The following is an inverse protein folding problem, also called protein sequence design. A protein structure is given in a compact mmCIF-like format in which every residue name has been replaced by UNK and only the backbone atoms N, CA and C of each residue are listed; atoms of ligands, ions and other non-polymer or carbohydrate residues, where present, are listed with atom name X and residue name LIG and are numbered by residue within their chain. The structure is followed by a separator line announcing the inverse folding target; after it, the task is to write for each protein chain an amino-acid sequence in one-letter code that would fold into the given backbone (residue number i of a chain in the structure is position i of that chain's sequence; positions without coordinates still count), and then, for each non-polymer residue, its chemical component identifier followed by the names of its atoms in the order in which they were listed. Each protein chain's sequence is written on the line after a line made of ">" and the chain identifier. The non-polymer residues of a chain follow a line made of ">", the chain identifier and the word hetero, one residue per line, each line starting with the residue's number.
data_IF_202741429180
#
_entry.id   IF_202741429180
#
_cell.length_a   1.000
_cell.length_b   1.000
_cell.length_c   1.000
_cell.angle_alpha   90.00
_cell.angle_beta   90.00
_cell.angle_gamma   90.00
#
_symmetry.space_group_name_H-M   'P 1'
#
loop_
_entity.id
_entity.type
_entity.pdbx_description
1 polymer ?
#
# COMPACT_ATOMS: atom_id res chain seq x y z
N UNK A 1 -22.06 24.14 -24.41
CA UNK A 1 -23.73 24.13 -25.36
C UNK A 1 -23.13 23.56 -26.59
N UNK A 2 -22.40 23.94 -27.74
CA UNK A 2 -22.74 23.32 -29.09
C UNK A 2 -21.41 22.04 -29.10
N UNK A 3 -20.84 22.21 -28.33
CA UNK A 3 -19.63 21.31 -28.34
C UNK A 3 -20.29 19.80 -26.89
N UNK A 4 -20.72 20.21 -26.35
CA UNK A 4 -21.69 19.47 -25.89
C UNK A 4 -22.53 18.38 -26.64
N UNK A 5 -23.19 19.13 -27.07
CA UNK A 5 -24.52 18.61 -28.74
C UNK A 5 -23.42 17.88 -29.34
N UNK A 6 -22.56 18.03 -29.73
CA UNK A 6 -21.37 17.69 -30.76
C UNK A 6 -21.30 16.31 -30.75
N UNK A 7 -20.51 16.07 -29.27
CA UNK A 7 -20.12 15.35 -28.63
C UNK A 7 -21.00 14.05 -28.30
N UNK A 8 -22.45 14.79 -27.34
CA UNK A 8 -23.43 14.05 -27.70
C UNK A 8 -23.80 12.95 -28.85
N UNK A 9 -23.94 13.69 -29.76
CA UNK A 9 -23.87 13.03 -30.98
C UNK A 9 -23.39 12.20 -31.48
N UNK A 10 -21.98 12.64 -31.48
CA UNK A 10 -20.79 11.76 -31.83
C UNK A 10 -20.81 10.33 -30.98
N UNK A 11 -21.40 10.38 -29.81
CA UNK A 11 -21.14 9.28 -28.77
C UNK A 11 -22.41 8.44 -29.46
N UNK A 12 -23.37 8.76 -29.95
CA UNK A 12 -24.06 7.90 -30.72
C UNK A 12 -23.84 6.57 -31.53
N UNK A 13 -22.86 7.28 -32.56
CA UNK A 13 -22.26 7.23 -33.82
C UNK A 13 -20.75 6.37 -33.21
N UNK A 14 -19.97 6.48 -32.24
CA UNK A 14 -18.50 6.00 -32.20
C UNK A 14 -18.48 6.61 -30.57
N UNK A 15 -18.75 5.46 -29.69
CA UNK A 15 -18.04 5.83 -28.46
C UNK A 15 -16.43 5.72 -28.49
N UNK A 16 -16.14 7.45 -28.15
CA UNK A 16 -14.70 7.32 -27.64
C UNK A 16 -13.98 6.43 -26.76
N UNK A 17 -14.72 5.83 -25.48
CA UNK A 17 -13.59 5.06 -24.66
C UNK A 17 -13.70 3.56 -25.73
N UNK A 18 -14.25 3.37 -26.42
CA UNK A 18 -14.55 1.72 -26.95
C UNK A 18 -13.70 1.73 -27.88
N UNK A 19 -13.65 2.83 -28.89
CA UNK A 19 -12.63 3.50 -29.83
C UNK A 19 -11.10 3.16 -29.12
N UNK A 20 -11.37 4.13 -28.07
CA UNK A 20 -9.68 4.51 -27.33
C UNK A 20 -8.90 3.06 -27.30
N UNK A 21 -10.00 2.38 -26.73
CA UNK A 21 -9.82 1.01 -26.11
C UNK A 21 -9.13 -0.01 -27.23
N UNK A 22 -9.81 -0.01 -28.49
CA UNK A 22 -9.98 -0.79 -29.57
C UNK A 22 -8.52 -0.92 -30.08
N UNK A 23 -8.07 0.43 -30.26
CA UNK A 23 -6.80 1.16 -30.66
C UNK A 23 -5.62 0.58 -29.63
N UNK A 24 -5.73 0.85 -28.56
CA UNK A 24 -4.67 0.69 -27.20
C UNK A 24 -4.44 -0.79 -27.42
N UNK A 25 -5.71 -1.69 -27.22
CA UNK A 25 -5.32 -3.47 -26.94
C UNK A 25 -4.84 -3.77 -28.59
N UNK A 26 -5.18 -3.70 -29.78
CA UNK A 26 -4.39 -3.65 -31.20
C UNK A 26 -2.98 -3.36 -31.01
N UNK A 27 -2.35 -2.09 -30.24
CA UNK A 27 -0.78 -2.03 -29.94
C UNK A 27 -0.15 -2.66 -29.30
N UNK A 28 -1.48 -2.88 -28.18
CA UNK A 28 -0.31 -3.98 -26.98
C UNK A 28 -0.08 -5.33 -27.58
N UNK A 29 -1.81 -6.02 -28.53
CA UNK A 29 -1.37 -7.09 -29.05
C UNK A 29 0.11 -7.33 -29.60
N UNK A 30 0.48 -6.47 -30.65
CA UNK A 30 1.77 -6.70 -30.92
C UNK A 30 3.06 -6.66 -30.53
N UNK A 31 2.90 -6.57 -28.88
CA UNK A 31 4.11 -6.84 -28.42
C UNK A 31 3.54 -8.25 -27.51
N UNK A 32 2.57 -8.91 -27.91
CA UNK A 32 1.74 -9.92 -27.17
C UNK A 32 1.39 -9.71 -25.12
N UNK A 33 0.86 -8.32 -25.28
CA UNK A 33 0.49 -7.56 -24.16
C UNK A 33 -1.22 -7.71 -24.10
N UNK A 34 -1.52 -8.13 -22.98
CA UNK A 34 -2.63 -8.35 -22.69
C UNK A 34 -3.25 -7.62 -21.13
N UNK A 35 -4.26 -6.77 -20.18
CA UNK A 35 -4.71 -6.46 -19.69
C UNK A 35 -6.35 -7.08 -19.47
N UNK A 36 -6.48 -8.31 -19.76
CA UNK A 36 -8.24 -9.05 -19.49
C UNK A 36 -8.08 -8.99 -18.19
N UNK A 37 -7.35 -9.91 -17.66
CA UNK A 37 -7.15 -10.17 -15.94
C UNK A 37 -7.33 -9.08 -15.28
N UNK A 38 -6.51 -7.92 -15.52
CA UNK A 38 -6.29 -6.36 -14.62
C UNK A 38 -7.89 -6.00 -14.91
N UNK A 39 -8.15 -6.11 -16.09
CA UNK A 39 -9.84 -5.24 -16.47
C UNK A 39 -11.13 -6.03 -15.71
N UNK A 40 -10.75 -7.26 -15.55
CA UNK A 40 -11.55 -8.42 -14.86
C UNK A 40 -11.40 -7.80 -13.73
N UNK A 41 -11.13 -7.52 -12.65
CA UNK A 41 -10.56 -7.06 -11.50
C UNK A 41 -11.11 -5.59 -11.16
N UNK A 42 -10.51 -5.30 -12.02
CA UNK A 42 -10.85 -3.61 -12.00
C UNK A 42 -12.55 -3.57 -11.93
N UNK A 43 -13.24 -3.92 -12.85
CA UNK A 43 -15.28 -3.94 -13.01
C UNK A 43 -15.56 -5.07 -11.96
N UNK A 44 -14.63 -5.76 -10.95
CA UNK A 44 -15.18 -6.38 -9.86
C UNK A 44 -15.29 -5.23 -8.71
N UNK A 45 -14.37 -4.42 -8.82
CA UNK A 45 -13.70 -3.23 -7.74
C UNK A 45 -14.41 -1.76 -7.79
N UNK A 46 -14.82 -1.36 -9.00
CA UNK A 46 -15.39 -0.23 -9.65
C UNK A 46 -16.31 -0.10 -10.63
N UNK A 47 -17.04 1.25 -10.56
CA UNK A 47 -18.03 1.18 -11.68
C UNK A 47 -17.53 1.39 -12.81
N UNK A 48 -18.28 0.61 -13.86
CA UNK A 48 -18.08 1.15 -14.99
C UNK A 48 -17.49 2.07 -16.01
N UNK A 49 -17.62 3.16 -15.61
CA UNK A 49 -17.01 4.34 -16.39
C UNK A 49 -15.86 4.99 -15.70
N UNK A 50 -15.64 4.92 -14.13
CA UNK A 50 -14.49 4.32 -13.62
C UNK A 50 -13.46 3.84 -14.29
N UNK A 51 -13.58 2.87 -14.44
CA UNK A 51 -12.95 1.57 -15.21
C UNK A 51 -12.37 1.38 -16.20
N UNK A 52 -13.37 2.06 -17.06
CA UNK A 52 -13.64 2.31 -18.73
C UNK A 52 -12.48 3.32 -18.70
N UNK A 53 -12.04 4.20 -17.96
CA UNK A 53 -11.25 5.81 -17.93
C UNK A 53 -10.13 5.36 -17.83
N UNK A 54 -9.89 4.28 -16.40
CA UNK A 54 -8.65 4.33 -15.60
C UNK A 54 -7.73 3.08 -16.57
N UNK A 55 -8.55 2.27 -17.33
CA UNK A 55 -8.19 1.28 -18.36
C UNK A 55 -7.39 2.06 -19.58
N UNK A 56 -7.42 2.72 -20.32
CA UNK A 56 -7.59 3.40 -20.95
C UNK A 56 -6.09 4.62 -20.71
N UNK A 57 -6.09 5.51 -19.48
CA UNK A 57 -4.80 5.33 -18.75
C UNK A 57 -3.94 4.81 -18.50
N UNK A 58 -3.92 3.48 -18.45
CA UNK A 58 -2.98 2.49 -17.63
C UNK A 58 -2.15 1.78 -19.20
N UNK A 59 -3.41 1.97 -19.85
CA UNK A 59 -2.81 0.98 -21.56
C UNK A 59 -2.09 1.81 -22.13
N UNK A 60 -2.82 2.78 -22.31
CA UNK A 60 -1.63 4.21 -22.73
C UNK A 60 -0.40 4.98 -22.02
N UNK A 61 -0.15 4.54 -20.87
CA UNK A 61 0.92 5.16 -20.10
C UNK A 61 1.92 3.27 -20.40
N UNK A 62 1.44 2.10 -20.04
CA UNK A 62 2.13 1.10 -20.78
C UNK A 62 2.62 1.07 -21.85
N UNK A 63 2.45 0.96 -22.77
CA UNK A 63 2.32 1.35 -24.25
C UNK A 63 3.65 2.71 -24.33
N UNK A 64 3.53 3.89 -23.69
CA UNK A 64 4.41 4.88 -23.57
C UNK A 64 6.32 4.71 -22.72
N UNK A 65 5.68 3.74 -22.02
CA UNK A 65 6.92 3.66 -21.38
C UNK A 65 7.63 1.73 -21.33
N UNK A 66 6.78 1.59 -22.36
CA UNK A 66 7.07 0.04 -23.18
C UNK A 66 8.83 0.14 -23.97
N UNK A 67 9.47 0.69 -24.04
CA UNK A 67 10.65 0.51 -24.76
C UNK A 67 11.54 0.24 -23.60
N UNK A 68 11.17 1.48 -22.52
CA UNK A 68 12.05 0.78 -21.28
C UNK A 68 11.86 -0.81 -20.44
N UNK A 69 10.22 -0.64 -20.29
CA UNK A 69 9.83 -1.90 -20.12
C UNK A 69 10.35 -3.24 -20.68
N UNK A 70 10.62 -3.09 -21.58
CA UNK A 70 11.11 -4.42 -22.85
C UNK A 70 12.72 -4.60 -22.38
N UNK A 71 13.18 -3.46 -22.97
CA UNK A 71 15.13 -3.39 -22.51
C UNK A 71 15.29 -3.57 -21.42
N UNK A 72 14.50 -3.03 -20.25
CA UNK A 72 15.00 -3.14 -19.16
C UNK A 72 14.37 -4.23 -18.28
N UNK A 73 13.75 -5.39 -18.56
CA UNK A 73 13.21 -5.74 -17.88
C UNK A 73 13.49 -7.07 -16.66
N UNK A 74 15.14 -6.90 -17.18
CA UNK A 74 15.81 -7.67 -16.18
C UNK A 74 16.97 -7.11 -15.57
N UNK A 75 16.88 -5.90 -15.33
CA UNK A 75 17.91 -4.92 -14.65
C UNK A 75 17.43 -4.77 -13.25
N UNK A 76 18.66 -4.85 -12.91
CA UNK A 76 18.99 -4.14 -11.35
C UNK A 76 18.56 -2.83 -11.28
N UNK A 77 18.40 -2.13 -9.91
CA UNK A 77 18.46 -0.85 -9.79
C UNK A 77 20.23 -0.55 -9.52
N UNK A 78 20.17 0.78 -9.81
CA UNK A 78 21.92 1.24 -9.73
C UNK A 78 22.28 1.14 -8.49
N UNK A 79 23.01 0.15 -7.01
CA UNK A 79 23.23 0.35 -6.24
C UNK A 79 24.51 1.34 -5.80
N UNK A 80 24.99 1.79 -6.82
CA UNK A 80 26.46 2.73 -6.23
C UNK A 80 26.43 3.38 -5.09
N UNK A 81 26.73 3.71 -4.45
CA UNK A 81 26.68 4.38 -2.93
C UNK A 81 26.38 5.62 -3.48
N UNK A 82 27.15 6.20 -4.31
CA UNK A 82 26.48 8.03 -5.29
C UNK A 82 25.04 7.84 -5.76
N UNK A 83 24.24 6.97 -6.47
CA UNK A 83 23.34 6.87 -6.70
C UNK A 83 22.29 7.60 -5.58
N UNK A 84 21.30 8.13 -5.79
CA UNK A 84 20.25 8.39 -5.26
C UNK A 84 19.44 7.01 -5.31
N UNK A 85 18.67 6.45 -4.11
CA UNK A 85 18.01 5.07 -4.06
C UNK A 85 16.62 5.65 -3.05
N UNK A 86 16.62 6.61 -2.75
CA UNK A 86 15.23 6.99 -2.05
C UNK A 86 14.56 8.26 -3.02
N UNK A 87 13.25 8.37 -3.09
CA UNK A 87 12.40 9.35 -3.81
C UNK A 87 12.52 9.00 -5.17
N UNK A 88 12.93 8.09 -5.93
CA UNK A 88 13.82 7.99 -7.00
C UNK A 88 13.07 7.26 -8.11
N UNK A 89 13.40 7.14 -9.18
CA UNK A 89 12.95 5.94 -9.93
C UNK A 89 13.91 5.34 -9.97
N UNK A 90 15.24 5.18 -9.74
CA UNK A 90 16.32 3.83 -9.65
C UNK A 90 15.53 2.62 -8.41
N UNK A 91 14.94 2.02 -9.34
CA UNK A 91 14.37 1.08 -9.28
C UNK A 91 14.24 -0.16 -9.91
N UNK A 92 14.25 -1.45 -10.30
CA UNK A 92 14.52 -2.43 -10.49
C UNK A 92 13.58 -2.44 -12.28
N UNK A 93 13.87 -2.96 -12.99
CA UNK A 93 13.12 -2.86 -14.28
C UNK A 93 11.64 -3.81 -14.08
N UNK A 94 12.22 -5.28 -13.45
CA UNK A 94 10.66 -5.66 -12.49
C UNK A 94 9.97 -5.02 -11.83
N UNK A 95 10.14 -4.14 -11.05
CA UNK A 95 9.31 -3.27 -10.46
C UNK A 95 8.37 -2.41 -11.25
N UNK A 96 9.14 -1.71 -12.33
CA UNK A 96 8.88 -0.59 -12.85
C UNK A 96 7.56 -1.36 -14.09
N UNK A 97 7.78 -2.66 -14.02
CA UNK A 97 6.63 -3.45 -15.15
C UNK A 97 5.34 -3.88 -14.74
N UNK A 98 5.94 -4.31 -13.29
CA UNK A 98 4.85 -4.63 -12.45
C UNK A 98 4.26 -3.48 -11.94
N UNK A 99 4.72 -2.46 -11.63
CA UNK A 99 3.85 -1.26 -11.10
C UNK A 99 3.06 -0.74 -12.40
N UNK A 100 3.31 -0.74 -14.06
CA UNK A 100 2.08 -0.86 -15.00
C UNK A 100 1.36 -1.48 -15.34
N UNK A 101 2.03 -2.95 -14.73
CA UNK A 101 0.71 -3.89 -15.25
C UNK A 101 -0.25 -3.63 -14.30
N UNK A 102 -0.05 -3.66 -12.85
CA UNK A 102 -1.03 -3.00 -11.95
C UNK A 102 -1.42 -1.77 -12.08
N UNK A 103 -1.38 -1.05 -12.85
CA UNK A 103 -2.07 0.13 -12.79
C UNK A 103 -1.93 1.24 -11.60
N UNK A 104 -0.10 0.71 -11.31
CA UNK A 104 0.13 1.96 -10.01
C UNK A 104 0.84 3.06 -10.99
N UNK A 105 0.72 4.11 -10.78
CA UNK A 105 0.66 5.62 -11.24
C UNK A 105 2.47 5.91 -11.57
N UNK A 106 2.82 5.91 -9.58
CA UNK A 106 4.01 6.02 -9.45
C UNK A 106 4.82 5.18 -9.20
N UNK A 107 6.02 4.21 -9.58
CA UNK A 107 6.72 3.32 -9.22
C UNK A 107 7.67 3.64 -8.56
N UNK A 108 8.50 4.85 -8.43
CA UNK A 108 9.01 5.52 -7.50
C UNK A 108 9.66 4.95 -6.29
N UNK A 109 10.53 4.68 -5.40
CA UNK A 109 11.05 3.87 -4.61
C UNK A 109 10.31 5.37 -3.36
N UNK A 110 9.54 5.62 -2.57
CA UNK A 110 8.86 6.38 -1.49
C UNK A 110 8.13 5.58 -0.40
N UNK A 111 7.91 6.34 0.13
CA UNK A 111 7.24 6.01 1.52
C UNK A 111 5.57 5.78 0.65
N UNK A 112 5.27 4.87 1.23
CA UNK A 112 4.18 4.14 0.74
C UNK A 112 2.90 4.07 2.56
N UNK A 113 3.67 3.67 3.33
CA UNK A 113 2.83 4.32 4.77
C UNK A 113 2.55 5.56 4.82
N UNK A 114 2.57 6.79 4.19
CA UNK A 114 2.16 7.89 4.10
C UNK A 114 3.36 8.59 5.19
N UNK A 115 2.57 9.65 5.83
CA UNK A 115 3.06 10.26 6.74
C UNK A 115 3.39 9.47 7.81
N UNK A 116 4.22 9.76 8.39
CA UNK A 116 4.84 9.74 10.09
C UNK A 116 3.67 9.92 10.95
N UNK A 117 3.24 8.60 11.77
CA UNK A 117 2.12 9.04 12.87
C UNK A 117 3.55 8.74 14.00
N UNK A 118 2.98 9.01 15.33
CA UNK A 118 3.51 8.70 16.46
C UNK A 118 1.84 8.05 17.23
N UNK A 119 2.49 6.82 18.13
CA UNK A 119 0.99 6.56 19.25
C UNK A 119 1.28 6.95 19.91
N UNK A 120 0.79 8.02 20.98
CA UNK A 120 1.03 8.25 22.31
C UNK A 120 0.04 7.27 23.64
N UNK A 121 1.01 6.81 24.78
CA UNK A 121 0.10 6.69 25.30
C UNK A 121 -0.28 7.48 26.98
N UNK A 122 -1.43 7.65 26.93
CA UNK A 122 -1.95 8.68 28.20
C UNK A 122 -2.80 7.52 28.97
N UNK A 123 -2.38 7.55 30.62
CA UNK A 123 -3.08 6.24 31.42
C UNK A 123 -3.86 5.29 30.53
N UNK A 124 -2.95 4.14 30.28
CA UNK A 124 -3.90 3.14 29.51
C UNK A 124 -4.35 3.81 28.35
N UNK A 125 -4.97 4.37 27.44
CA UNK A 125 -5.18 5.07 26.90
C UNK A 125 -4.52 5.04 25.34
N UNK A 126 -4.70 4.94 24.39
CA UNK A 126 -4.03 5.34 23.12
C UNK A 126 -4.25 6.04 22.13
N UNK A 127 -3.50 7.10 21.45
CA UNK A 127 -3.74 8.35 20.53
C UNK A 127 -2.69 8.47 19.75
N UNK A 128 -3.21 9.07 18.36
CA UNK A 128 -2.25 9.19 17.27
C UNK A 128 -2.23 10.71 17.25
N UNK A 129 -0.78 10.97 16.89
CA UNK A 129 -0.61 12.09 15.98
C UNK A 129 0.76 11.98 14.70
N UNK A 130 -0.07 12.75 13.88
CA UNK A 130 0.32 12.77 12.71
C UNK A 130 1.26 13.88 12.18
N UNK A 131 2.64 13.38 11.43
CA UNK A 131 3.75 14.47 11.51
C UNK A 131 4.38 14.32 10.13
N UNK A 132 4.98 15.64 9.36
CA UNK A 132 4.73 16.19 8.24
C UNK A 132 6.42 14.34 7.74
N UNK A 133 6.83 15.11 6.75
CA UNK A 133 7.82 14.06 6.51
C UNK A 133 9.25 14.80 7.20
N UNK A 134 9.58 15.71 8.08
CA UNK A 134 10.41 16.31 8.60
C UNK A 134 10.13 15.76 10.06
N UNK A 135 9.06 15.34 10.25
CA UNK A 135 9.02 15.05 11.79
C UNK A 135 7.84 15.91 12.41
N UNK A 136 7.70 17.09 12.16
CA UNK A 136 6.85 18.07 12.88
C UNK A 136 5.46 17.65 13.10
N UNK A 137 5.00 17.99 13.93
CA UNK A 137 3.70 17.10 14.78
C UNK A 137 2.51 17.91 14.03
N UNK A 138 1.47 17.46 12.96
CA UNK A 138 0.65 18.43 12.18
C UNK A 138 -1.08 18.27 12.72
N UNK A 139 -1.47 16.87 13.32
CA UNK A 139 -2.60 16.61 13.32
C UNK A 139 -2.74 15.79 14.66
N UNK A 140 -3.30 15.91 15.80
CA UNK A 140 -3.54 14.96 16.96
C UNK A 140 -4.92 14.38 16.69
N UNK A 141 -5.24 13.17 17.14
CA UNK A 141 -6.56 12.60 17.58
C UNK A 141 -7.03 13.14 18.84
N UNK A 142 -8.33 13.55 18.51
CA UNK A 142 -9.06 14.53 19.82
C UNK A 142 -10.09 12.75 20.38
N UNK A 143 -9.41 11.54 19.73
CA UNK A 143 -10.28 10.77 20.13
C UNK A 143 -8.90 9.82 21.28
N UNK A 144 -9.90 9.12 21.95
CA UNK A 144 -8.69 7.94 22.64
C UNK A 144 -9.35 6.59 22.54
N UNK A 145 -8.16 5.98 22.83
CA UNK A 145 -8.46 4.30 21.94
C UNK A 145 -7.90 3.38 23.09
N UNK A 146 -8.58 2.44 23.68
CA UNK A 146 -8.45 0.92 24.34
C UNK A 146 -7.30 0.08 24.11
N UNK A 147 -6.48 0.12 23.05
CA UNK A 147 -5.40 -0.57 22.43
C UNK A 147 -4.78 0.24 21.13
N UNK A 148 -3.41 -0.59 21.08
CA UNK A 148 -2.65 -0.48 20.02
C UNK A 148 -3.67 -0.52 18.35
N UNK A 149 -4.87 -1.24 18.18
CA UNK A 149 -5.22 -2.48 17.14
C UNK A 149 -6.07 -0.98 16.42
N UNK A 150 -7.20 -0.69 17.94
CA UNK A 150 -8.28 0.68 17.67
C UNK A 150 -7.59 2.05 17.31
N UNK A 151 -6.14 2.28 17.97
CA UNK A 151 -5.52 3.15 17.23
C UNK A 151 -5.26 3.36 15.88
N UNK A 152 -4.83 2.04 15.21
CA UNK A 152 -3.94 1.85 14.15
C UNK A 152 -5.28 1.57 13.06
N UNK A 153 -6.72 1.43 13.32
CA UNK A 153 -7.77 0.84 12.42
C UNK A 153 -8.58 2.30 12.05
N UNK A 154 -8.72 3.18 13.29
CA UNK A 154 -9.38 4.62 13.54
C UNK A 154 -8.26 5.54 12.78
N UNK A 155 -7.12 5.68 12.99
CA UNK A 155 -6.16 6.43 11.80
C UNK A 155 -5.95 6.18 10.33
N UNK A 156 -6.53 4.64 9.84
CA UNK A 156 -6.01 4.67 8.41
C UNK A 156 -7.74 5.07 7.98
N UNK A 157 -8.86 5.13 9.02
CA UNK A 157 -10.12 5.55 8.28
C UNK A 157 -9.97 7.24 8.22
N UNK A 158 -9.34 7.87 9.20
CA UNK A 158 -9.41 9.28 9.61
C UNK A 158 -8.11 9.49 8.55
N UNK A 159 -7.45 9.23 8.18
CA UNK A 159 -6.39 9.76 7.14
C UNK A 159 -6.98 9.17 5.34
N UNK A 160 -8.05 8.50 5.62
CA UNK A 160 -8.47 8.64 4.39
C UNK A 160 -10.40 10.38 4.13
N UNK A 161 -10.34 10.10 5.14
CA UNK A 161 -11.13 11.49 5.34
C UNK A 161 -10.68 12.98 4.85
N UNK A 162 -8.64 12.44 4.94
CA UNK A 162 -8.30 14.21 5.21
C UNK A 162 -8.42 14.84 3.65
N UNK A 163 -8.56 13.26 2.89
CA UNK A 163 -8.56 14.09 1.53
C UNK A 163 -9.97 14.60 1.13
N UNK A 164 -10.95 14.58 1.79
CA UNK A 164 -11.84 15.28 1.04
C UNK A 164 -12.39 16.54 1.97
N UNK A 165 -12.17 17.68 1.15
CA UNK A 165 -12.58 18.91 1.93
C UNK A 165 -13.67 19.68 2.51
N UNK A 166 -14.46 18.84 2.24
CA UNK A 166 -15.50 18.45 2.96
C UNK A 166 -15.78 17.91 4.77
N UNK A 167 -14.77 17.39 4.79
CA UNK A 167 -14.40 16.75 6.21
C UNK A 167 -13.36 17.38 7.58
N UNK A 168 -13.95 19.00 6.80
CA UNK A 168 -12.79 19.76 7.81
C UNK A 168 -13.95 21.02 8.12
N UNK A 169 -13.53 21.20 9.44
CA UNK A 169 -14.17 22.80 10.23
C UNK A 169 -13.27 23.11 10.92
N UNK A 170 -13.59 24.66 11.67
CA UNK A 170 -12.78 25.37 11.97
C UNK A 170 -13.54 25.43 13.78
N UNK A 171 -12.40 25.63 14.81
CA UNK A 171 -13.23 25.51 16.34
C UNK A 171 -12.13 26.17 17.13
N UNK A 172 -12.69 27.05 17.79
CA UNK A 172 -12.18 27.85 19.11
C UNK A 172 -11.93 27.41 19.77
N UNK A 173 -10.15 26.98 20.62
CA UNK A 173 -10.25 26.92 21.73
C UNK A 173 -8.84 27.22 22.23
N UNK A 174 -8.34 28.40 22.91
CA UNK A 174 -7.40 29.11 23.12
C UNK A 174 -6.55 29.34 22.18
N UNK A 175 -7.31 29.55 21.40
CA UNK A 175 -6.67 30.07 19.99
C UNK A 175 -7.39 29.21 18.68
N UNK A 176 -7.47 29.39 17.51
CA UNK A 176 -8.35 29.04 15.97
C UNK A 176 -7.44 28.04 15.80
N UNK A 177 -8.45 26.51 15.50
CA UNK A 177 -7.86 25.42 15.29
C UNK A 177 -8.56 24.90 13.75
N UNK A 178 -7.96 23.86 12.52
CA UNK A 178 -8.58 23.47 12.05
C UNK A 178 -8.58 21.80 12.75
N UNK A 179 -9.92 21.52 12.14
CA UNK A 179 -10.34 19.92 12.86
C UNK A 179 -10.84 19.23 11.51
N UNK A 180 -10.36 17.85 11.75
CA UNK A 180 -11.15 16.89 10.97
C UNK A 180 -12.40 16.62 11.66
N UNK A 181 -13.83 16.37 10.96
CA UNK A 181 -15.00 15.46 11.07
C UNK A 181 -15.72 14.62 10.34
N UNK A 182 -16.17 13.82 11.38
CA UNK A 182 -17.46 12.67 10.61
C UNK A 182 -18.65 12.94 10.61
N UNK A 183 -19.31 12.72 10.00
CA UNK A 183 -20.79 13.01 10.12
C UNK A 183 -21.06 11.76 10.31
N UNK A 184 -21.71 11.76 11.58
CA UNK A 184 -22.35 10.08 12.62
C UNK A 184 -23.67 10.24 12.69
N UNK A 185 -24.74 9.39 12.87
CA UNK A 185 -25.90 9.07 12.62
C UNK A 185 -25.87 9.22 14.53
N UNK A 186 -26.30 9.48 15.28
CA UNK A 186 -26.77 9.84 16.93
C UNK A 186 -27.96 9.98 16.80
N UNK A 187 -28.86 8.87 17.70
CA UNK A 187 -30.35 8.81 17.59
C UNK A 187 -31.03 9.43 16.56
N UNK A 188 -30.93 9.51 15.43
CA UNK A 188 -31.21 9.93 14.07
C UNK A 188 -31.19 11.36 13.59
N UNK A 189 -30.15 11.54 13.93
CA UNK A 189 -29.92 12.54 13.76
C UNK A 189 -28.29 12.94 13.59
N UNK A 190 -28.03 13.65 12.43
CA UNK A 190 -26.38 13.43 11.69
C UNK A 190 -26.02 14.73 12.94
N UNK A 191 -24.76 14.09 13.24
CA UNK A 191 -23.76 14.91 14.34
C UNK A 191 -22.65 15.23 13.65
N UNK A 192 -21.84 16.08 13.67
CA UNK A 192 -20.74 16.08 13.37
C UNK A 192 -19.55 15.58 14.62
N UNK A 193 -19.16 14.56 14.44
CA UNK A 193 -18.36 14.16 15.74
C UNK A 193 -16.95 15.02 15.12
N UNK A 194 -15.85 15.26 15.88
CA UNK A 194 -14.66 15.87 15.97
C UNK A 194 -13.45 14.37 16.21
N UNK A 195 -12.58 14.25 15.42
CA UNK A 195 -12.09 13.00 15.06
C UNK A 195 -10.39 13.66 15.67
N UNK A 196 -9.96 14.71 14.67
CA UNK A 196 -8.81 15.22 15.00
C UNK A 196 -8.52 16.59 14.87
N UNK A 197 -7.58 17.11 15.41
CA UNK A 197 -7.25 18.94 15.12
C UNK A 197 -5.82 19.18 15.23
N UNK A 198 -5.66 20.44 14.67
CA UNK A 198 -4.34 20.97 14.28
C UNK A 198 -3.92 21.65 15.79
N UNK A 199 -2.34 20.76 15.60
CA UNK A 199 -1.78 20.70 17.13
C UNK A 199 -1.50 21.89 17.60
N UNK A 200 -1.23 23.46 16.15
CA UNK A 200 -0.62 24.35 16.27
C UNK A 200 -2.39 25.50 16.60
N UNK A 201 -1.74 26.31 17.29
CA UNK A 201 -3.18 27.08 17.38
C UNK A 201 -2.78 28.44 16.41
N UNK A 202 -3.97 28.69 15.96
CA UNK A 202 -3.60 29.92 14.96
C UNK A 202 -4.23 31.45 15.33
N UNK A 203 -4.10 32.43 14.96
CA UNK A 203 -4.62 33.99 15.56
C UNK A 203 -5.85 34.49 15.15
N UNK A 204 -5.99 33.45 14.13
CA UNK A 204 -7.75 33.76 13.85
C UNK A 204 -8.05 32.53 12.73
N UNK A 205 -9.37 32.72 12.48
CA UNK A 205 -10.23 31.51 11.63
C UNK A 205 -9.67 31.56 10.20
N UNK A 206 -9.32 32.73 9.28
CA UNK A 206 -8.65 32.29 8.23
C UNK A 206 -7.47 32.27 8.32
N UNK A 207 -6.66 32.61 9.24
CA UNK A 207 -5.10 31.88 9.17
C UNK A 207 -5.52 30.40 9.43
N UNK A 208 -6.54 29.34 10.16
CA UNK A 208 -6.72 28.07 10.22
C UNK A 208 -7.23 27.48 8.96
N UNK A 209 -7.94 28.49 8.25
CA UNK A 209 -8.47 27.94 6.92
C UNK A 209 -7.26 27.72 5.78
N UNK A 210 -6.38 29.17 5.91
CA UNK A 210 -5.01 28.83 5.22
C UNK A 210 -4.41 27.75 5.59
N UNK A 211 -3.89 27.13 6.73
CA UNK A 211 -3.48 26.06 6.89
C UNK A 211 -4.00 25.25 6.85
N UNK A 212 -5.23 24.88 6.88
CA UNK A 212 -5.90 23.53 6.41
C UNK A 212 -5.53 23.76 4.88
N UNK A 213 -6.19 24.08 3.85
CA UNK A 213 -5.67 24.35 2.94
C UNK A 213 -4.26 24.27 2.10
N UNK A 214 -3.49 24.59 3.11
CA UNK A 214 -1.57 24.09 2.80
C UNK A 214 -1.27 22.70 3.30
N UNK A 215 -2.15 22.16 4.56
CA UNK A 215 -2.30 20.87 4.90
C UNK A 215 -2.59 20.22 3.47
N UNK A 216 -4.07 20.29 2.96
CA UNK A 216 -4.62 19.54 2.14
C UNK A 216 -3.87 19.55 0.74
N UNK A 217 -3.14 20.57 0.59
CA UNK A 217 -2.15 20.53 -0.63
C UNK A 217 -0.75 19.91 -0.43
N UNK A 218 -0.46 19.56 0.45
CA UNK A 218 0.39 19.18 1.10
C UNK A 218 0.22 17.49 0.87
N UNK A 219 -0.79 17.20 1.26
CA UNK A 219 -1.72 15.80 1.14
C UNK A 219 -1.82 15.16 -0.16
N UNK A 220 -2.07 16.31 -0.84
CA UNK A 220 -2.21 15.93 -2.18
C UNK A 220 -1.19 15.63 -3.05
N UNK A 221 -0.12 16.68 -2.55
CA UNK A 221 1.30 16.09 -3.05
C UNK A 221 2.52 14.82 -2.66
N UNK A 222 1.29 14.47 -1.84
CA UNK A 222 1.64 13.23 -0.66
C UNK A 222 1.86 11.79 -1.85
N UNK A 223 2.81 11.10 -1.91
CA UNK A 223 3.19 10.21 -3.04
C UNK A 223 1.80 8.98 -2.72
N UNK A 224 0.87 8.73 -3.51
CA UNK A 224 0.09 7.61 -3.60
C UNK A 224 0.41 6.68 -2.44
N UNK A 225 -0.41 5.66 -1.94
CA UNK A 225 -0.38 5.01 -0.81
C UNK A 225 -0.05 3.41 -1.83
N UNK A 226 -0.15 3.18 -3.12
CA UNK A 226 -0.01 2.64 -4.22
C UNK A 226 1.32 2.22 -4.60
N UNK A 227 1.89 1.25 -4.35
CA UNK A 227 3.37 0.75 -5.00
C UNK A 227 3.80 -0.35 -4.24
N UNK A 228 5.04 -0.78 -4.27
CA UNK A 228 5.74 -2.19 -4.00
C UNK A 228 6.91 -1.89 -3.87
N UNK A 229 7.98 -2.32 -2.60
CA UNK A 229 8.97 -2.90 -2.72
C UNK A 229 9.34 -4.55 -3.85
N UNK A 230 10.46 -4.47 -4.08
CA UNK A 230 11.21 -5.60 -4.52
C UNK A 230 12.61 -5.85 -3.60
N UNK A 231 12.56 -6.86 -2.68
CA UNK A 231 14.02 -6.57 -2.17
C UNK A 231 14.60 -8.00 -2.74
N UNK A 232 15.86 -7.73 -3.80
CA UNK A 232 16.58 -8.79 -4.17
C UNK A 232 17.73 -9.46 -2.72
N UNK A 233 17.31 -10.80 -2.08
CA UNK A 233 18.28 -11.08 -1.21
C UNK A 233 19.63 -11.21 -1.59
N UNK A 234 20.20 -11.37 -2.53
CA UNK A 234 21.62 -11.35 -3.20
C UNK A 234 22.43 -9.69 -2.43
N UNK A 235 21.85 -8.62 -2.17
CA UNK A 235 22.03 -7.72 -1.50
C UNK A 235 22.08 -7.44 -0.34
N UNK A 236 21.60 -8.86 0.66
CA UNK A 236 21.33 -8.67 1.80
C UNK A 236 22.87 -10.00 1.97
N UNK A 237 23.43 -10.41 1.89
CA UNK A 237 24.88 -11.19 2.04
C UNK A 237 26.06 -10.76 2.41
N UNK A 238 26.05 -11.65 3.37
CA UNK A 238 26.74 -10.53 4.01
C UNK A 238 28.84 -10.80 3.88
N UNK A 239 29.10 -9.55 4.08
CA UNK A 239 30.57 -8.66 3.29
C UNK A 239 31.41 -10.02 3.80
N UNK A 240 32.82 -10.55 3.14
CA UNK A 240 34.19 -11.09 3.30
C UNK A 240 34.47 -11.00 4.22
N UNK A 241 34.11 -9.57 5.30
CA UNK A 241 34.71 -9.13 6.46
C UNK A 241 33.99 -9.59 7.80
N UNK A 242 32.46 -9.89 7.31
CA UNK A 242 31.51 -9.90 8.59
C UNK A 242 31.89 -11.69 8.92
N UNK A 243 32.50 -12.68 8.09
CA UNK A 243 32.28 -13.62 8.16
C UNK A 243 30.71 -14.59 8.13
N UNK A 244 31.02 -15.79 7.66
CA UNK A 244 29.68 -16.34 7.59
C UNK A 244 28.37 -15.66 8.28
N UNK A 245 27.50 -15.85 7.08
CA UNK A 245 25.61 -15.34 7.78
C UNK A 245 25.74 -16.14 8.97
N UNK A 246 24.88 -15.49 9.88
CA UNK A 246 24.08 -16.20 11.03
C UNK A 246 23.11 -17.00 10.51
N UNK A 247 23.16 -18.01 10.32
CA UNK A 247 22.65 -19.61 9.85
C UNK A 247 20.64 -19.01 10.40
N UNK A 248 20.48 -18.06 10.82
CA UNK A 248 18.92 -17.67 11.24
C UNK A 248 18.30 -16.87 10.24
N UNK A 249 18.59 -16.39 9.05
CA UNK A 249 18.05 -15.79 7.99
C UNK A 249 17.20 -16.68 7.07
N UNK A 250 16.12 -16.55 7.76
CA UNK A 250 14.80 -17.59 6.97
C UNK A 250 15.23 -18.75 6.88
N UNK A 251 15.75 -19.10 8.03
CA UNK A 251 16.46 -20.62 8.24
C UNK A 251 14.36 -21.76 8.28
N UNK A 252 14.31 -23.10 7.97
CA UNK A 252 13.65 -23.72 7.72
C UNK A 252 13.31 -24.33 8.93
N UNK A 253 12.03 -24.58 9.86
CA UNK A 253 11.66 -25.07 10.79
C UNK A 253 12.54 -26.72 10.43
N UNK A 254 13.18 -27.48 11.42
CA UNK A 254 13.70 -28.47 11.19
C UNK A 254 12.55 -29.83 11.73
N UNK A 255 11.54 -29.11 11.97
CA UNK A 255 10.77 -30.33 12.39
C UNK A 255 11.25 -31.30 13.80
N UNK A 256 10.45 -31.86 14.40
CA UNK A 256 11.19 -33.00 15.51
C UNK A 256 11.36 -34.49 14.84
N UNK A 257 13.04 -33.88 14.45
CA UNK A 257 14.07 -34.47 13.74
C UNK A 257 15.46 -34.33 13.50
N UNK A 258 15.47 -32.79 12.96
CA UNK A 258 16.99 -32.15 12.83
C UNK A 258 17.76 -32.65 11.46
N UNK A 259 16.54 -33.42 10.38
CA UNK A 259 16.92 -34.28 9.51
C UNK A 259 17.55 -33.18 8.37
N UNK A 260 16.90 -32.24 8.18
CA UNK A 260 17.23 -31.26 7.22
C UNK A 260 18.29 -30.36 7.28
N UNK A 261 19.43 -30.30 6.37
CA UNK A 261 20.70 -29.63 6.66
C UNK A 261 19.74 -27.88 6.63
N UNK A 262 20.47 -26.69 6.92
CA UNK A 262 19.99 -25.33 6.77
C UNK A 262 20.66 -25.25 5.54
N UNK A 263 19.66 -24.57 4.60
CA UNK A 263 19.61 -24.36 3.10
C UNK A 263 20.90 -23.58 3.46
N UNK A 264 22.20 -24.22 2.71
CA UNK A 264 23.28 -23.72 2.42
C UNK A 264 23.94 -22.13 2.09
N UNK A 265 22.66 -21.87 1.56
CA UNK A 265 22.67 -20.45 0.90
C UNK A 265 21.31 -19.34 0.96
N UNK A 266 20.70 -18.76 2.03
CA UNK A 266 19.44 -18.41 2.34
C UNK A 266 19.34 -17.04 1.26
N UNK A 267 20.65 -16.46 0.66
CA UNK A 267 20.19 -15.62 -0.38
C UNK A 267 20.16 -15.79 -1.56
N UNK A 268 20.52 -16.58 -2.10
CA UNK A 268 20.38 -16.66 -3.71
C UNK A 268 18.89 -17.06 -3.91
N UNK A 269 18.93 -16.62 -5.33
CA UNK A 269 17.60 -16.61 -6.24
C UNK A 269 16.51 -16.83 -5.27
N UNK A 270 16.62 -15.83 -4.19
CA UNK A 270 15.54 -15.12 -3.43
C UNK A 270 15.30 -14.02 -3.75
N UNK A 271 13.75 -13.46 -3.80
CA UNK A 271 13.43 -12.38 -3.33
C UNK A 271 12.32 -12.21 -2.41
N UNK A 272 12.19 -10.73 -1.53
CA UNK A 272 11.05 -10.81 -0.90
C UNK A 272 9.83 -9.28 -1.97
N UNK A 273 8.80 -9.58 -1.88
CA UNK A 273 8.11 -8.68 -2.62
C UNK A 273 7.02 -7.85 -1.55
N UNK A 274 6.96 -6.79 -0.80
CA UNK A 274 6.39 -6.34 0.00
C UNK A 274 5.58 -4.74 -0.16
N UNK A 275 3.93 -5.28 -0.35
CA UNK A 275 3.06 -4.70 -0.96
C UNK A 275 1.95 -4.09 0.34
N UNK A 276 1.63 -2.85 0.57
CA UNK A 276 0.80 -2.91 0.97
C UNK A 276 -0.94 -3.55 1.16
N UNK A 277 -1.45 -3.80 2.52
CA UNK A 277 -2.53 -4.20 2.59
C UNK A 277 -3.93 -3.86 2.70
N UNK A 278 -3.51 -2.19 2.75
CA UNK A 278 -4.75 -1.51 3.50
C UNK A 278 -5.45 -0.67 1.96
N UNK A 279 -4.85 -0.62 1.08
CA UNK A 279 -5.77 0.69 -0.17
C UNK A 279 -6.74 0.13 -0.53
N UNK A 280 -7.93 0.60 -1.20
CA UNK A 280 -9.06 0.27 -1.63
C UNK A 280 -8.81 -1.47 -2.34
N UNK A 281 -8.09 -1.23 -3.33
CA UNK A 281 -7.43 -2.35 -4.36
C UNK A 281 -6.22 -3.63 -3.37
N UNK A 282 -5.55 -3.01 -2.81
CA UNK A 282 -4.91 -4.02 -2.11
C UNK A 282 -5.18 -4.68 -0.68
N UNK A 283 -6.66 -4.15 -0.44
CA UNK A 283 -7.45 -5.28 0.73
C UNK A 283 -8.33 -6.23 -0.18
N UNK A 284 -8.64 -6.17 -1.43
CA UNK A 284 -9.42 -6.87 -2.67
C UNK A 284 -8.29 -7.97 -2.28
N UNK A 285 -9.05 -8.94 -2.05
CA UNK A 285 -8.44 -10.57 -2.17
C UNK A 285 -8.40 -10.68 -3.36
N UNK A 286 -9.53 -10.76 -4.80
CA UNK A 286 -9.02 -10.83 -6.23
C UNK A 286 -8.13 -9.83 -6.49
N UNK A 287 -8.09 -8.94 -6.14
CA UNK A 287 -6.76 -7.99 -6.82
C UNK A 287 -5.48 -8.63 -6.39
N UNK A 288 -5.40 -9.06 -5.00
CA UNK A 288 -4.05 -9.67 -4.48
C UNK A 288 -3.58 -11.16 -5.17
N UNK A 289 -4.96 -11.76 -6.05
CA UNK A 289 -4.35 -12.76 -6.71
C UNK A 289 -4.10 -12.47 -7.69
N UNK A 290 -4.62 -11.64 -8.53
CA UNK A 290 -4.00 -11.24 -9.58
C UNK A 290 -2.61 -10.54 -9.75
N UNK A 291 -2.17 -9.88 -8.76
CA UNK A 291 -0.68 -9.21 -8.87
C UNK A 291 0.09 -10.08 -8.28
N UNK A 292 -0.46 -11.27 -7.40
CA UNK A 292 0.48 -12.25 -7.00
C UNK A 292 1.07 -13.39 -8.25
N UNK A 293 -0.16 -13.40 -9.00
CA UNK A 293 0.01 -14.36 -10.12
C UNK A 293 0.96 -13.22 -11.41
N UNK A 294 0.85 -12.24 -11.30
CA UNK A 294 1.31 -11.38 -11.93
C UNK A 294 2.53 -11.48 -11.63
N UNK A 295 3.43 -11.04 -11.10
CA UNK A 295 4.29 -11.29 -10.03
C UNK A 295 5.10 -12.76 -9.58
N UNK A 296 4.53 -13.54 -10.24
CA UNK A 296 5.10 -15.30 -10.20
C UNK A 296 5.29 -15.41 -11.75
N UNK A 297 4.35 -14.61 -12.71
CA UNK A 297 4.57 -14.68 -13.85
C UNK A 297 5.92 -13.91 -14.71
N UNK A 298 5.99 -13.06 -13.94
CA UNK A 298 7.28 -12.07 -14.36
C UNK A 298 8.63 -12.13 -13.98
N UNK A 299 8.75 -12.98 -12.70
CA UNK A 299 9.96 -14.01 -12.52
C UNK A 299 10.32 -14.97 -12.93
N UNK A 300 12.03 -14.81 -13.08
CA UNK A 300 12.51 -15.83 -13.88
C UNK A 300 11.80 -17.18 -13.02
N UNK A 301 11.47 -18.23 -13.53
CA UNK A 301 11.37 -19.57 -12.97
C UNK A 301 11.92 -20.06 -12.00
N UNK A 302 13.72 -19.52 -11.77
CA UNK A 302 14.02 -20.29 -10.63
C UNK A 302 14.53 -19.56 -9.94
N UNK A 303 13.70 -18.01 -10.01
CA UNK A 303 13.89 -17.24 -8.60
C UNK A 303 12.39 -17.59 -7.30
N UNK A 304 12.55 -17.68 -6.56
CA UNK A 304 11.24 -17.82 -5.23
C UNK A 304 11.56 -16.43 -5.28
N UNK A 305 9.91 -16.20 -5.00
CA UNK A 305 9.56 -15.20 -4.81
C UNK A 305 8.70 -15.16 -3.22
N UNK A 306 8.77 -14.40 -2.43
CA UNK A 306 8.17 -14.17 -1.15
C UNK A 306 7.01 -12.99 -1.12
N UNK A 307 6.06 -13.26 -1.15
CA UNK A 307 5.28 -12.05 -1.39
C UNK A 307 4.40 -11.62 -0.53
N UNK A 308 4.35 -10.61 0.57
CA UNK A 308 3.89 -10.09 1.52
C UNK A 308 2.60 -9.02 1.71
N UNK A 309 1.90 -9.09 1.95
CA UNK A 309 0.55 -7.83 2.02
C UNK A 309 0.58 -7.97 3.63
N UNK A 310 1.11 -6.43 4.08
CA UNK A 310 1.59 -5.98 5.04
C UNK A 310 0.82 -4.84 5.84
N UNK A 311 0.29 -4.48 7.06
CA UNK A 311 -0.43 -3.57 7.54
C UNK A 311 0.88 -2.50 7.72
N UNK A 312 -0.12 -0.95 7.27
CA UNK A 312 0.52 0.14 8.02
C UNK A 312 1.90 0.35 8.59
N UNK A 313 1.50 -0.51 9.65
CA UNK A 313 2.66 -0.20 11.02
C UNK A 313 3.83 -0.90 10.33
N UNK A 314 3.55 -2.19 10.22
CA UNK A 314 4.96 -3.28 9.49
C UNK A 314 5.90 -2.32 8.57
N UNK A 315 5.03 -1.60 7.59
CA UNK A 315 5.20 -0.47 6.34
C UNK A 315 6.31 0.46 6.88
N UNK A 316 5.90 1.42 7.82
CA UNK A 316 6.41 2.22 8.22
C UNK A 316 7.95 1.68 9.07
N UNK A 317 7.81 0.31 9.68
CA UNK A 317 8.88 -0.09 10.81
C UNK A 317 9.51 -0.37 9.43
N UNK A 318 9.45 -1.18 7.94
CA UNK A 318 10.28 -1.90 7.29
C UNK A 318 10.55 -0.42 6.68
N UNK A 319 10.14 0.97 6.21
CA UNK A 319 10.54 1.55 5.44
C UNK A 319 11.76 2.55 6.12
N UNK A 320 11.41 2.59 7.20
CA UNK A 320 12.43 3.76 8.17
C UNK A 320 13.66 2.46 8.00
N UNK A 321 13.74 1.59 8.33
CA UNK A 321 15.09 0.32 8.27
C UNK A 321 15.80 0.22 6.90
N UNK A 322 14.53 0.42 6.23
CA UNK A 322 15.05 0.47 4.82
C UNK A 322 16.18 1.16 4.16
N UNK A 323 15.54 2.27 4.90
CA UNK A 323 16.03 3.47 3.98
C UNK A 323 17.37 3.54 4.77
N UNK A 324 17.35 3.10 6.34
CA UNK A 324 18.47 3.54 6.93
C UNK A 324 19.63 3.01 6.33
N UNK A 325 19.56 1.57 6.05
CA UNK A 325 20.40 0.27 5.01
C UNK A 325 20.51 1.06 3.60
N UNK A 326 19.60 1.23 2.64
CA UNK A 326 20.01 1.49 1.36
C UNK A 326 21.21 2.89 1.24
N UNK A 327 21.07 4.11 2.38
CA UNK A 327 21.77 5.50 2.43
C UNK A 327 23.77 4.42 2.86
N UNK A 328 23.48 3.84 3.82
CA UNK A 328 24.69 2.97 4.08
C UNK A 328 24.89 1.50 4.25
N UNK A 329 24.46 1.31 2.76
CA UNK A 329 24.74 -0.22 2.73
C UNK A 329 25.74 -1.24 2.76
N UNK A 330 27.01 -0.48 2.57
CA UNK A 330 28.46 -1.06 3.85
C UNK A 330 28.37 -1.24 5.16
N UNK A 331 27.31 -0.85 5.82
CA UNK A 331 27.22 -0.82 6.90
C UNK A 331 26.80 -2.04 7.85
N UNK A 332 27.41 -2.97 8.74
CA UNK A 332 26.58 -4.26 9.24
C UNK A 332 25.61 -4.08 10.26
N UNK A 333 25.63 -3.18 10.86
CA UNK A 333 24.71 -2.84 12.23
C UNK A 333 23.25 -2.27 11.02
N UNK A 334 23.27 -1.81 10.40
CA UNK A 334 21.90 -0.88 9.74
C UNK A 334 21.79 -2.05 9.06
N UNK A 335 22.33 -2.89 8.20
CA UNK A 335 21.89 -4.15 7.43
C UNK A 335 21.22 -5.00 8.68
N UNK A 336 21.73 -5.76 9.68
CA UNK A 336 21.26 -6.36 10.63
C UNK A 336 19.98 -5.76 11.44
N UNK A 337 20.00 -4.86 11.53
CA UNK A 337 18.35 -4.32 11.97
C UNK A 337 17.56 -4.12 10.64
N UNK A 338 17.84 -4.00 9.08
CA UNK A 338 17.13 -4.34 8.46
C UNK A 338 16.56 -5.77 8.28
N UNK A 339 17.40 -7.07 8.51
CA UNK A 339 17.09 -8.34 8.22
C UNK A 339 16.42 -8.84 9.33
N UNK A 340 16.07 -7.88 10.64
CA UNK A 340 15.22 -8.17 11.95
C UNK A 340 13.67 -7.80 11.63
N UNK A 341 13.83 -6.28 10.63
CA UNK A 341 12.88 -5.93 10.36
C UNK A 341 11.76 -6.75 9.16
N UNK A 342 13.10 -7.55 8.19
CA UNK A 342 12.69 -8.20 7.17
C UNK A 342 11.82 -9.35 7.72
N UNK A 343 12.67 -10.12 8.75
CA UNK A 343 11.89 -11.11 9.11
C UNK A 343 10.71 -11.01 9.42
N UNK A 344 9.79 -9.91 10.17
CA UNK A 344 9.13 -9.70 11.04
C UNK A 344 7.48 -9.68 10.19
N UNK A 345 8.31 -9.04 8.93
CA UNK A 345 7.08 -8.70 7.50
C UNK A 345 6.09 -10.18 7.60
N UNK A 346 5.12 -10.25 7.62
CA UNK A 346 4.16 -10.89 7.15
C UNK A 346 2.63 -10.78 6.66
N UNK A 347 2.26 -11.39 6.22
CA UNK A 347 1.06 -10.98 5.09
C UNK A 347 -0.27 -10.66 6.05
N UNK A 348 -1.12 -10.12 6.35
CA UNK A 348 -2.38 -10.17 6.71
C UNK A 348 -3.30 -10.16 6.09
N UNK A 349 -4.22 -11.04 6.25
CA UNK A 349 -5.41 -11.64 5.82
C UNK A 349 -6.43 -11.15 6.68
N UNK A 350 -7.58 -11.36 5.56
CA UNK A 350 -8.75 -10.64 6.59
C UNK A 350 -9.56 -12.06 7.77
N UNK A 351 -9.76 -11.30 8.72
CA UNK A 351 -9.89 -12.98 9.77
C UNK A 351 -11.36 -13.63 8.61
N UNK A 352 -10.95 -14.92 8.52
CA UNK A 352 -12.09 -16.23 8.45
C UNK A 352 -13.08 -16.31 9.71
N UNK A 353 -14.02 -16.66 9.74
CA UNK A 353 -14.74 -16.94 10.93
C UNK A 353 -15.11 -18.35 10.52
N UNK A 354 -14.83 -19.19 11.69
CA UNK A 354 -14.92 -21.13 11.59
C UNK A 354 -16.90 -21.02 11.51
N UNK A 355 -17.28 -21.27 10.63
CA UNK A 355 -19.02 -21.59 10.22
C UNK A 355 -19.19 -23.38 10.07
N UNK A 356 -20.30 -23.36 11.21
CA UNK A 356 -20.55 -25.08 11.28
C UNK A 356 -21.83 -25.17 9.22
N UNK A 357 -21.50 -25.78 8.42
CA UNK A 357 -21.89 -26.22 7.73
C UNK A 357 -23.15 -25.97 7.12
N UNK A 358 -24.20 -26.12 8.20
CA UNK A 358 -25.55 -25.49 8.02
C UNK A 358 -25.91 -24.35 7.74
N UNK A 359 -24.70 -23.62 8.52
CA UNK A 359 -25.24 -22.14 8.43
C UNK A 359 -24.63 -20.98 7.40
N UNK A 360 -23.57 -21.70 6.51
CA UNK A 360 -23.38 -21.01 4.78
C UNK A 360 -24.61 -20.62 4.23
N UNK A 361 -24.52 -19.12 4.57
CA UNK A 361 -25.57 -18.05 3.47
C UNK A 361 -25.03 -17.06 2.60
N UNK A 362 -25.31 -16.22 1.69
CA UNK A 362 -25.05 -15.57 0.71
C UNK A 362 -24.12 -14.53 1.69
N UNK A 363 -24.60 -13.96 2.65
CA UNK A 363 -23.99 -13.05 3.06
C UNK A 363 -23.04 -13.32 4.28
N UNK A 364 -22.85 -14.73 4.54
CA UNK A 364 -22.12 -15.63 5.45
C UNK A 364 -20.92 -16.01 4.97
N UNK A 365 -20.95 -16.43 4.02
CA UNK A 365 -19.75 -17.36 3.37
C UNK A 365 -18.69 -16.42 2.64
N UNK A 366 -18.61 -15.15 2.72
CA UNK A 366 -17.67 -14.20 2.56
C UNK A 366 -16.42 -14.50 3.73
N UNK A 367 -17.27 -14.47 5.01
CA UNK A 367 -16.80 -15.01 6.47
C UNK A 367 -15.54 -16.14 6.44
N UNK A 368 -16.20 -17.46 5.24
CA UNK A 368 -15.41 -18.47 5.36
C UNK A 368 -13.81 -18.84 5.47
N UNK A 369 -13.44 -19.71 5.89
CA UNK A 369 -11.99 -19.93 6.57
C UNK A 369 -11.68 -20.41 5.16
N UNK A 370 -10.37 -19.65 4.66
CA UNK A 370 -10.17 -20.34 3.19
C UNK A 370 -8.77 -20.36 3.70
N UNK A 371 -7.85 -21.14 2.98
CA UNK A 371 -6.59 -21.60 3.72
C UNK A 371 -5.82 -20.38 2.71
N UNK A 372 -4.87 -20.20 3.04
CA UNK A 372 -3.83 -19.17 2.44
C UNK A 372 -4.39 -17.53 1.99
N UNK A 373 -5.85 -17.44 2.52
CA UNK A 373 -6.67 -16.33 1.70
C UNK A 373 -6.97 -15.66 3.16
N UNK A 374 -7.64 -16.48 4.30
CA UNK A 374 -8.44 -15.80 5.72
C UNK A 374 -7.15 -16.74 7.08
N UNK A 375 -7.21 -15.04 7.86
CA UNK A 375 -6.42 -15.73 8.79
C UNK A 375 -7.40 -16.50 10.00
N UNK A 376 -7.29 -17.48 10.87
CA UNK A 376 -7.94 -17.70 11.31
C UNK A 376 -8.72 -16.77 12.57
N UNK A 377 -9.83 -17.04 12.71
CA UNK A 377 -10.40 -15.82 13.88
C UNK A 377 -10.77 -16.51 15.01
N UNK A 378 -10.71 -15.67 16.09
CA UNK A 378 -10.81 -16.25 17.20
C UNK A 378 -12.25 -16.64 17.21
N UNK A 379 -12.48 -17.88 18.06
CA UNK A 379 -13.91 -18.33 17.84
C UNK A 379 -14.23 -17.46 19.00
N UNK A 380 -15.72 -17.72 18.49
CA UNK A 380 -16.68 -16.56 18.80
C UNK A 380 -17.49 -17.56 19.76
N UNK A 381 -17.04 -18.14 21.41
CA UNK A 381 -18.24 -18.84 22.19
C UNK A 381 -19.81 -18.19 21.55
N UNK A 382 -20.35 -18.58 21.12
CA UNK A 382 -21.71 -18.98 21.20
C UNK A 382 -22.38 -18.72 22.36
N UNK A 383 -22.40 -17.49 23.10
CA UNK A 383 -23.06 -16.97 24.38
C UNK A 383 -24.75 -17.73 24.38
N UNK A 384 -24.62 -18.94 25.20
CA UNK A 384 -25.95 -19.61 24.71
C UNK A 384 -27.16 -18.91 25.87
#
# INVERSE_FOLDING_TARGET
>A
RAAEELDTLMCQFDSYPQRKQRFLNHLLARFAESFTDYAIVMYQLYNKTEVEDALIRHKARFLKDYPLLSSGRARAFNAHPDAEKWDTENVSGLERRLARLAGIDDYRRKNLAGWNHQTDIQDGQYSWRLQDEQGAPMLESSLLYDSQMAVNDALLEDLLLTREPSNYSTAENGGWHFILVKTVEINGAAQQQELARSIMAYPSEGEAESARDSFMASLESSPSPEGFYLIEHVLLHPTIEEGPAPGDFFSVDKGRGGEFPDPLDPYSFRVTVILPGWTARFSSIPFRQFLENRIRMELPAHIMARICWIRREQMLKFEIRYREWLEEASNPEKRRRFLEALKEVHSVYPEGCLQDCADITEENGQKAVILNRTHLGMITDKQD
#
